data_IF_439367511730
#
_entry.id   IF_439367511730
#
_cell.length_a   1.000
_cell.length_b   1.000
_cell.length_c   1.000
_cell.angle_alpha   90.00
_cell.angle_beta   90.00
_cell.angle_gamma   90.00
#
_symmetry.space_group_name_H-M   'P 1'
#
loop_
_entity.id
_entity.type
_entity.pdbx_description
1 polymer ?
#
# COMPACT_ATOMS: atom_id res chain seq x y z
N UNK A 1 4.64 9.72 -4.67
CA UNK A 1 5.42 8.89 -3.49
C UNK A 1 6.95 9.10 -3.64
N UNK A 2 7.56 9.10 -2.21
CA UNK A 2 9.60 9.14 -2.02
C UNK A 2 10.21 8.58 -3.22
N UNK A 3 9.91 6.77 -2.99
CA UNK A 3 10.29 6.56 -4.11
C UNK A 3 10.33 6.69 -5.64
N UNK A 4 9.47 7.68 -5.96
CA UNK A 4 9.67 8.39 -7.64
C UNK A 4 10.94 9.89 -7.24
N UNK A 5 11.07 10.12 -6.45
CA UNK A 5 12.30 11.07 -6.11
C UNK A 5 13.91 10.44 -6.25
N UNK A 6 13.71 9.01 -6.00
CA UNK A 6 14.66 8.95 -5.99
C UNK A 6 15.89 8.72 -7.09
N UNK A 7 15.50 8.39 -8.62
CA UNK A 7 16.29 8.46 -9.81
C UNK A 7 16.37 9.65 -10.14
N UNK A 8 16.18 11.46 -9.32
CA UNK A 8 16.32 12.43 -9.57
C UNK A 8 17.25 13.15 -8.43
N UNK A 9 17.04 12.76 -7.18
CA UNK A 9 17.61 13.01 -5.74
C UNK A 9 17.83 11.85 -4.94
N UNK A 10 19.00 11.00 -5.29
CA UNK A 10 19.65 10.11 -3.79
C UNK A 10 19.57 10.38 -2.47
N UNK A 11 19.68 11.57 -2.38
CA UNK A 11 19.62 11.66 -1.35
C UNK A 11 18.24 11.85 -0.29
N UNK A 12 17.57 11.44 -1.02
CA UNK A 12 16.21 10.73 -0.50
C UNK A 12 15.92 9.53 0.04
N UNK A 13 16.53 8.54 -0.14
CA UNK A 13 16.81 7.59 0.54
C UNK A 13 16.86 7.66 1.47
N UNK A 14 17.08 8.83 2.29
CA UNK A 14 17.83 8.55 4.23
C UNK A 14 16.57 8.56 4.87
N UNK A 15 15.30 9.19 4.08
CA UNK A 15 14.26 9.28 4.59
C UNK A 15 13.19 8.23 4.41
N UNK A 16 13.87 7.31 3.43
CA UNK A 16 13.01 5.99 3.11
C UNK A 16 14.01 4.59 4.06
N UNK A 17 14.57 5.01 4.27
CA UNK A 17 15.35 4.44 5.26
C UNK A 17 15.12 4.53 6.66
N UNK A 18 14.87 5.97 7.11
CA UNK A 18 14.25 6.44 7.85
C UNK A 18 12.76 6.21 8.76
N UNK A 19 12.43 5.54 7.53
CA UNK A 19 10.58 5.58 7.39
C UNK A 19 10.58 3.98 8.54
N UNK A 20 9.31 4.02 9.26
CA UNK A 20 8.72 2.56 9.50
C UNK A 20 7.30 2.24 9.64
N UNK A 21 7.14 1.13 9.21
CA UNK A 21 5.73 0.26 9.18
C UNK A 21 5.14 0.47 10.46
N UNK A 22 3.86 0.93 10.41
CA UNK A 22 3.30 0.89 11.54
C UNK A 22 2.02 0.15 10.93
N UNK A 23 1.22 -0.57 12.16
CA UNK A 23 0.18 -1.51 12.21
C UNK A 23 -1.18 -0.66 11.45
N UNK A 24 -1.97 -0.94 10.42
CA UNK A 24 -3.12 -0.08 10.51
C UNK A 24 -3.78 0.39 11.74
N UNK A 25 -3.56 -0.51 12.40
CA UNK A 25 -4.51 0.33 13.72
C UNK A 25 -4.07 1.08 14.67
N UNK A 26 -2.03 0.94 14.84
CA UNK A 26 -1.25 2.17 15.22
C UNK A 26 -1.77 3.42 14.40
N UNK A 27 -1.72 2.92 13.07
CA UNK A 27 -1.64 4.10 12.69
C UNK A 27 -3.31 5.16 13.09
N UNK A 28 -4.76 4.79 13.27
CA UNK A 28 -5.68 5.29 13.63
C UNK A 28 -4.84 6.27 14.83
N UNK A 29 -4.36 5.13 15.84
CA UNK A 29 -3.98 6.18 16.96
C UNK A 29 -3.13 7.45 17.09
N UNK A 30 -2.19 7.25 16.17
CA UNK A 30 -1.13 8.25 15.92
C UNK A 30 -2.00 9.45 14.64
N UNK A 31 -2.55 9.33 14.27
CA UNK A 31 -3.33 10.05 12.87
C UNK A 31 -4.25 11.41 13.49
N UNK A 32 -3.82 12.37 12.97
CA UNK A 32 -4.81 13.63 13.17
C UNK A 32 -6.29 13.84 12.19
N UNK A 33 -6.52 12.19 12.06
CA UNK A 33 -7.24 12.36 11.19
C UNK A 33 -8.78 12.60 11.94
N UNK A 34 -9.86 13.24 11.78
CA UNK A 34 -10.91 13.70 12.56
C UNK A 34 -11.89 12.33 12.65
N UNK A 35 -11.88 11.66 11.79
CA UNK A 35 -12.52 9.92 11.99
C UNK A 35 -12.17 9.05 12.35
N UNK A 36 -10.18 9.20 12.91
CA UNK A 36 -9.57 8.34 13.25
C UNK A 36 -10.56 7.64 14.32
N UNK A 37 -11.16 7.58 14.95
CA UNK A 37 -11.68 6.99 15.94
C UNK A 37 -13.00 6.42 15.63
N UNK A 38 -14.38 6.78 14.66
CA UNK A 38 -14.81 5.98 14.12
C UNK A 38 -14.58 4.92 12.81
N UNK A 39 -13.03 5.13 11.98
CA UNK A 39 -12.64 4.32 11.37
C UNK A 39 -11.69 3.28 12.08
N UNK A 40 -11.79 3.19 12.97
CA UNK A 40 -10.42 2.29 13.94
C UNK A 40 -11.93 1.60 14.20
N UNK A 41 -13.03 2.04 14.79
CA UNK A 41 -13.87 1.07 15.21
C UNK A 41 -14.50 0.38 14.79
N UNK A 42 -14.56 0.76 13.52
CA UNK A 42 -15.43 0.07 12.12
C UNK A 42 -14.44 -1.04 11.82
N UNK A 43 -13.13 -1.13 11.28
CA UNK A 43 -12.22 -1.62 11.26
C UNK A 43 -11.98 -2.95 12.58
N UNK A 44 -12.11 -2.87 13.64
CA UNK A 44 -12.23 -3.41 14.71
C UNK A 44 -13.84 -4.34 15.00
N UNK A 45 -14.25 -4.14 14.38
CA UNK A 45 -15.92 -4.93 13.43
C UNK A 45 -15.89 -6.12 12.71
N UNK A 46 -14.78 -6.02 11.93
CA UNK A 46 -14.52 -6.51 10.85
C UNK A 46 -14.20 -8.03 11.30
N UNK A 47 -14.78 -9.15 10.26
CA UNK A 47 -14.53 -10.38 10.90
C UNK A 47 -12.99 -10.58 10.96
N UNK A 48 -12.71 -11.62 12.04
CA UNK A 48 -11.17 -12.27 12.18
C UNK A 48 -9.58 -12.56 10.27
N UNK A 49 -10.87 -13.08 9.47
CA UNK A 49 -10.70 -13.32 8.37
C UNK A 49 -9.98 -11.75 7.23
N UNK A 50 -11.74 -11.01 7.66
CA UNK A 50 -11.04 -9.77 7.04
C UNK A 50 -10.02 -8.75 7.36
N UNK A 51 -9.60 -9.06 8.54
CA UNK A 51 -8.79 -8.39 9.15
C UNK A 51 -7.09 -9.07 8.86
N UNK A 52 -6.91 -10.41 8.51
CA UNK A 52 -5.99 -11.07 8.65
C UNK A 52 -5.66 -10.57 6.86
N UNK A 53 -6.58 -10.90 6.26
CA UNK A 53 -6.58 -10.13 4.51
C UNK A 53 -6.16 -8.86 4.48
N UNK A 54 -6.45 -8.13 5.07
CA UNK A 54 -6.44 -6.29 5.07
C UNK A 54 -4.77 -6.18 5.88
N UNK A 55 -4.25 -6.53 7.05
CA UNK A 55 -3.37 -6.61 7.39
C UNK A 55 -1.75 -7.17 6.46
N UNK A 56 -2.31 -8.24 6.00
CA UNK A 56 -1.25 -9.42 4.82
C UNK A 56 -1.14 -8.04 3.70
N UNK A 57 -2.32 -7.39 2.97
CA UNK A 57 -2.03 -6.41 2.42
C UNK A 57 -0.76 -5.62 2.83
N UNK A 58 -1.62 -4.98 3.80
CA UNK A 58 -0.28 -3.56 4.57
C UNK A 58 1.00 -4.11 4.82
N UNK A 59 1.07 -5.15 5.00
CA UNK A 59 2.50 -5.97 5.29
C UNK A 59 2.92 -6.14 3.71
N UNK A 60 2.57 -6.56 2.89
CA UNK A 60 3.18 -6.79 1.18
C UNK A 60 3.47 -5.44 0.91
N UNK A 61 2.86 -4.46 1.44
CA UNK A 61 3.01 -2.56 0.76
C UNK A 61 4.57 -2.71 1.60
N UNK A 62 4.57 -2.30 3.21
CA UNK A 62 5.48 -2.70 3.83
C UNK A 62 7.32 -3.31 3.51
N UNK A 63 6.73 -4.77 2.96
CA UNK A 63 7.82 -5.44 2.42
C UNK A 63 8.65 -5.29 1.43
N UNK A 64 7.57 -4.36 0.40
CA UNK A 64 7.91 -4.02 -0.54
C UNK A 64 8.83 -2.49 -0.86
N UNK A 65 7.93 -1.38 -0.24
CA UNK A 65 8.83 -0.64 0.05
C UNK A 65 10.39 -0.64 1.03
N UNK A 66 10.69 -1.37 1.85
CA UNK A 66 11.52 -2.05 2.62
C UNK A 66 12.62 -2.73 1.42
N UNK A 67 12.03 -3.47 0.87
CA UNK A 67 12.98 -4.01 -0.64
C UNK A 67 13.42 -3.69 -1.05
N UNK A 68 12.74 -2.68 -1.77
CA UNK A 68 12.79 -1.62 -2.86
C UNK A 68 14.09 -0.29 -2.07
N UNK A 69 14.01 0.26 -0.73
CA UNK A 69 15.09 0.87 -0.14
C UNK A 69 16.29 0.31 -0.23
N UNK A 70 16.39 -1.35 0.39
CA UNK A 70 17.75 -1.82 0.61
C UNK A 70 18.34 -2.14 -1.10
N UNK A 71 17.71 -2.64 -1.74
CA UNK A 71 18.10 -2.70 -3.25
C UNK A 71 18.84 -1.34 -4.10
N UNK A 72 18.07 -0.30 -3.75
CA UNK A 72 18.78 1.02 -3.61
C UNK A 72 19.91 1.71 -2.99
N UNK A 73 20.02 1.61 -1.53
CA UNK A 73 21.24 1.49 -0.86
C UNK A 73 22.42 0.76 -0.81
N UNK A 74 22.14 -0.48 -1.83
CA UNK A 74 23.35 -1.59 -1.87
C UNK A 74 24.03 -1.33 -3.51
N UNK A 75 22.84 0.02 -4.26
CA UNK A 75 22.73 0.27 -5.87
C UNK A 75 24.18 1.21 -6.08
N UNK A 76 25.20 1.02 -6.72
CA UNK A 76 26.42 1.56 -6.89
C UNK A 76 25.56 3.27 -7.41
N UNK A 77 26.69 4.47 -7.00
CA UNK A 77 25.78 5.38 -7.54
C UNK A 77 26.20 5.73 -9.12
N UNK A 78 26.92 4.83 -9.84
CA UNK A 78 26.91 4.76 -11.10
C UNK A 78 25.80 3.95 -11.98
N UNK A 79 25.14 3.73 -10.57
CA UNK A 79 23.64 2.54 -11.90
C UNK A 79 22.74 3.53 -11.60
N UNK A 80 21.71 3.43 -12.37
CA UNK A 80 20.75 4.07 -12.74
C UNK A 80 19.47 3.02 -11.79
N UNK A 81 19.33 4.14 -11.13
CA UNK A 81 17.85 3.10 -10.19
C UNK A 81 16.34 3.17 -10.49
N UNK A 82 16.24 3.83 -11.73
CA UNK A 82 15.38 4.09 -12.28
C UNK A 82 14.29 2.57 -12.52
N UNK A 83 14.94 1.81 -12.99
CA UNK A 83 14.16 0.56 -13.44
C UNK A 83 13.50 -0.11 -11.72
N UNK A 84 14.45 -0.19 -10.92
CA UNK A 84 13.57 -1.12 -9.91
C UNK A 84 12.34 0.31 -9.25
N UNK A 85 12.89 1.71 -9.39
CA UNK A 85 11.91 2.62 -9.06
C UNK A 85 10.35 2.23 -9.55
N UNK A 86 10.73 2.54 -10.80
CA UNK A 86 9.40 2.37 -11.70
C UNK A 86 8.57 0.86 -11.36
N UNK A 87 9.34 -0.56 -11.03
CA UNK A 87 8.64 -1.57 -11.02
C UNK A 87 8.06 -1.40 -9.29
N UNK A 88 8.98 -0.96 -8.25
CA UNK A 88 8.48 -0.57 -7.16
C UNK A 88 7.39 0.05 -7.16
N UNK A 89 7.04 1.42 -8.02
CA UNK A 89 6.21 2.21 -7.78
C UNK A 89 5.00 2.01 -8.50
N UNK A 90 4.90 0.71 -9.55
CA UNK A 90 3.47 -0.23 -10.08
C UNK A 90 2.93 -0.87 -8.67
N UNK A 91 3.95 -1.85 -8.82
CA UNK A 91 3.64 -2.71 -7.66
C UNK A 91 3.03 -1.87 -6.72
N UNK A 92 3.18 -1.13 -6.06
CA UNK A 92 2.74 -0.29 -4.97
C UNK A 92 1.58 0.48 -5.00
N UNK A 93 1.37 1.30 -5.97
CA UNK A 93 -0.41 1.80 -6.43
C UNK A 93 -0.74 0.49 -6.79
N UNK A 94 -0.62 -0.91 -7.25
CA UNK A 94 -2.00 -1.75 -7.38
C UNK A 94 -2.01 -2.64 -5.78
N UNK A 95 -1.18 -2.53 -4.78
CA UNK A 95 -1.78 -2.94 -3.65
C UNK A 95 -2.87 -1.81 -2.75
N UNK A 96 -2.03 -0.45 -3.32
CA UNK A 96 -2.38 0.62 -2.55
C UNK A 96 -3.95 0.86 -3.47
N UNK A 97 -4.00 0.02 -4.82
CA UNK A 97 -5.76 0.25 -5.29
C UNK A 97 -6.20 -0.82 -5.26
N UNK A 98 -6.25 -2.07 -4.06
CA UNK A 98 -6.54 -3.53 -3.80
C UNK A 98 -7.28 -2.80 -2.46
N UNK A 99 -5.91 -1.90 -1.02
CA UNK A 99 -6.65 -1.52 -0.41
C UNK A 99 -7.70 -0.38 -0.31
N UNK A 100 -7.86 0.42 -1.32
CA UNK A 100 -8.97 1.42 -1.14
C UNK A 100 -10.00 0.78 -1.44
N UNK A 101 -10.37 -0.46 -2.47
CA UNK A 101 -11.21 -0.85 -2.98
C UNK A 101 -12.03 -2.01 -1.58
N UNK A 102 -11.11 -2.65 -0.89
CA UNK A 102 -11.89 -3.10 0.05
C UNK A 102 -12.14 -1.63 1.29
N UNK A 103 -11.70 -1.02 1.74
CA UNK A 103 -11.96 0.32 2.48
C UNK A 103 -13.14 0.84 1.95
N UNK A 104 -13.43 0.87 0.85
CA UNK A 104 -14.59 1.68 -0.33
C UNK A 104 -15.82 0.45 0.03
N UNK A 105 -16.04 -0.93 -0.05
CA UNK A 105 -16.42 -1.78 -0.04
C UNK A 105 -16.93 -2.59 1.52
N UNK A 106 -16.22 -1.45 2.65
CA UNK A 106 -16.61 -1.13 4.01
C UNK A 106 -16.28 -2.63 4.62
N UNK A 107 -14.73 -3.01 4.27
CA UNK A 107 -14.12 -3.96 4.81
C UNK A 107 -14.74 -5.29 3.98
N UNK A 108 -15.49 -5.61 3.53
CA UNK A 108 -16.32 -6.54 3.04
C UNK A 108 -15.26 -7.25 1.42
N UNK A 109 -14.88 -8.40 1.30
CA UNK A 109 -14.28 -9.57 0.87
C UNK A 109 -13.23 -9.76 1.32
N UNK A 110 -12.16 -10.02 0.09
CA UNK A 110 -10.62 -10.39 0.56
C UNK A 110 -9.72 -9.73 -0.21
N UNK A 111 -9.38 -8.77 0.70
CA UNK A 111 -8.20 -7.80 0.69
C UNK A 111 -6.86 -8.32 0.09
N UNK A 112 -6.37 -9.47 0.21
CA UNK A 112 -5.84 -10.32 -0.48
C UNK A 112 -5.78 -10.94 -1.39
N UNK A 113 -6.77 -10.89 -2.42
CA UNK A 113 -6.97 -11.12 -3.90
C UNK A 113 -7.92 -10.25 -4.43
N UNK A 114 -8.41 -9.18 -3.48
CA UNK A 114 -9.10 -8.34 -4.90
C UNK A 114 -7.83 -7.86 -6.21
N UNK A 115 -8.72 -8.79 -7.04
CA UNK A 115 -8.06 -8.52 -8.57
C UNK A 115 -8.77 -6.79 -8.94
N UNK A 116 -8.06 -6.04 -9.11
CA UNK A 116 -8.72 -4.43 -9.46
C UNK A 116 -9.15 -4.74 -11.13
N UNK A 117 -9.13 -5.87 -11.82
CA UNK A 117 -9.34 -5.86 -13.17
C UNK A 117 -10.34 -6.72 -13.14
N UNK A 118 -10.62 -7.19 -12.33
CA UNK A 118 -11.79 -8.15 -11.79
C UNK A 118 -13.17 -6.92 -11.41
N UNK A 119 -12.84 -6.34 -10.69
CA UNK A 119 -13.91 -5.41 -10.18
C UNK A 119 -14.08 -4.29 -11.48
N UNK A 120 -13.17 -4.11 -11.97
CA UNK A 120 -13.62 -3.26 -13.19
C UNK A 120 -14.32 -3.73 -13.98
N UNK A 121 -14.08 -5.27 -14.67
CA UNK A 121 -15.03 -5.85 -15.57
C UNK A 121 -16.64 -6.09 -14.71
N UNK A 122 -16.91 -6.44 -13.32
CA UNK A 122 -18.12 -6.27 -12.53
C UNK A 122 -18.69 -4.70 -13.15
N UNK A 123 -18.23 -3.78 -13.02
CA UNK A 123 -18.83 -2.27 -12.78
C UNK A 123 -19.22 -2.03 -14.53
N UNK A 124 -18.34 -2.61 -15.18
CA UNK A 124 -18.66 -2.45 -16.70
C UNK A 124 -19.98 -3.62 -17.27
N UNK A 125 -19.85 -4.45 -16.63
CA UNK A 125 -20.94 -5.39 -17.06
C UNK A 125 -22.32 -4.81 -16.12
N UNK A 126 -22.55 -4.03 -15.29
CA UNK A 126 -23.29 -3.34 -14.50
C UNK A 126 -23.94 -2.02 -15.48
N UNK A 127 -22.80 -1.35 -15.90
CA UNK A 127 -22.92 -0.47 -16.73
C UNK A 127 -23.70 -0.68 -18.59
N UNK A 128 -23.35 -1.71 -18.68
CA UNK A 128 -23.74 -2.30 -19.97
C UNK A 128 -24.68 -3.14 -20.03
N UNK A 129 -25.65 -3.24 -19.11
CA UNK A 129 -26.67 -4.30 -19.11
C UNK A 129 -27.94 -3.13 -18.80
#
# INVERSE_FOLDING_TARGET
MLLEMVPMDRTVLVELQAWRAVSYSEHFLASSLRCAAEAHEAYRRLGPREVAGFDALCAAMDRLVLTATALLDEMPDSEDPALIVDVACLSLRRLIARAAAFINANGQGDAAHIDPGAIQAEVDELISG
#
